data_IF_205377538486
#
_entry.id   IF_205377538486
#
_cell.length_a   1.000
_cell.length_b   1.000
_cell.length_c   1.000
_cell.angle_alpha   90.00
_cell.angle_beta   90.00
_cell.angle_gamma   90.00
#
_symmetry.space_group_name_H-M   'P 1'
#
loop_
_entity.id
_entity.type
_entity.pdbx_description
1 polymer ?
#
# COMPACT_ATOMS: atom_id res chain seq x y z
N UNK A 1 -17.74 -14.85 0.84
CA UNK A 1 -16.70 -15.28 2.45
C UNK A 1 -16.23 -14.34 2.56
N UNK A 2 -16.02 -14.30 3.81
CA UNK A 2 -14.82 -13.11 3.70
C UNK A 2 -13.51 -13.89 3.65
N UNK A 3 -12.15 -13.46 3.31
CA UNK A 3 -11.37 -13.67 3.27
C UNK A 3 -10.25 -14.11 4.31
N UNK A 4 -10.99 -15.13 4.87
CA UNK A 4 -9.89 -15.89 6.15
C UNK A 4 -8.77 -16.54 5.60
N UNK A 5 -7.76 -15.61 5.06
CA UNK A 5 -6.49 -16.02 4.74
C UNK A 5 -5.99 -15.44 5.21
N UNK A 6 -4.74 -16.29 5.73
CA UNK A 6 -3.34 -15.57 6.57
C UNK A 6 -2.67 -14.50 6.87
N UNK A 7 -2.67 -13.90 5.50
CA UNK A 7 -2.08 -13.07 4.74
C UNK A 7 -2.48 -11.95 5.16
N UNK A 8 -3.68 -11.78 5.69
CA UNK A 8 -4.54 -10.74 5.72
C UNK A 8 -4.18 -10.12 7.47
N UNK A 9 -4.03 -11.18 7.89
CA UNK A 9 -3.36 -11.48 9.92
C UNK A 9 -1.91 -10.49 9.54
N UNK A 10 -1.01 -11.29 8.97
CA UNK A 10 0.02 -10.62 8.83
C UNK A 10 0.13 -9.20 8.29
N UNK A 11 -0.34 -9.19 7.61
CA UNK A 11 0.09 -7.15 6.66
C UNK A 11 -0.70 -6.19 7.76
N UNK A 12 -2.04 -6.53 8.28
CA UNK A 12 -2.77 -5.42 8.61
C UNK A 12 -2.19 -4.88 9.64
N UNK A 13 -2.32 -3.54 10.05
CA UNK A 13 -1.19 -2.74 11.04
C UNK A 13 -0.12 -2.53 11.45
N UNK A 14 0.79 -3.18 9.76
CA UNK A 14 2.13 -3.58 10.08
C UNK A 14 2.41 -2.09 9.34
N UNK A 15 3.53 -1.06 9.46
CA UNK A 15 4.09 -0.21 9.11
C UNK A 15 4.98 -0.57 7.69
N UNK A 16 5.29 0.20 7.16
CA UNK A 16 5.65 -1.04 5.66
C UNK A 16 6.28 0.56 4.57
N UNK A 17 7.60 0.28 4.24
CA UNK A 17 8.15 1.34 2.91
C UNK A 17 7.73 0.83 1.41
N UNK A 18 7.57 1.70 0.91
CA UNK A 18 7.43 1.43 -0.71
C UNK A 18 7.74 2.59 -1.57
N UNK A 19 7.80 2.48 -2.77
CA UNK A 19 8.12 3.85 -3.30
C UNK A 19 6.68 3.88 -4.43
N UNK A 20 7.08 5.43 -4.35
CA UNK A 20 5.95 5.58 -5.17
C UNK A 20 5.50 5.78 -6.32
N UNK A 21 6.66 5.08 -7.18
CA UNK A 21 6.61 4.66 -8.69
C UNK A 21 5.60 3.27 -8.66
N UNK A 22 5.76 2.20 -7.72
CA UNK A 22 5.06 1.16 -7.00
C UNK A 22 3.61 1.69 -6.73
N UNK A 23 3.35 2.28 -6.25
CA UNK A 23 1.69 3.12 -6.25
C UNK A 23 0.76 2.57 -7.49
N UNK A 24 -0.23 2.33 -7.09
CA UNK A 24 -1.16 1.48 -8.45
C UNK A 24 -2.46 2.86 -8.00
N UNK A 25 -3.13 3.23 -6.92
CA UNK A 25 -4.00 4.45 -6.55
C UNK A 25 -3.58 4.74 -5.57
N UNK A 26 -4.05 6.50 -5.40
CA UNK A 26 -3.92 7.18 -6.47
C UNK A 26 -2.35 6.92 -7.41
N UNK A 27 -2.54 7.90 -8.48
CA UNK A 27 -1.32 7.94 -10.20
C UNK A 27 -0.39 8.38 -8.96
N UNK A 28 1.00 7.63 -9.16
CA UNK A 28 2.24 8.17 -8.72
C UNK A 28 2.08 9.94 -8.37
N UNK A 29 1.88 10.27 -10.02
CA UNK A 29 2.40 12.60 -9.98
C UNK A 29 1.09 12.71 -8.29
N UNK A 30 0.32 12.23 -8.44
CA UNK A 30 -0.61 12.99 -7.51
C UNK A 30 0.36 12.97 -6.39
N UNK A 31 0.53 11.57 -6.15
CA UNK A 31 1.14 11.36 -4.55
C UNK A 31 2.70 12.06 -4.38
N UNK A 32 3.19 12.52 -5.61
CA UNK A 32 4.90 13.25 -5.47
C UNK A 32 4.26 14.63 -5.37
N UNK A 33 3.16 15.25 -5.67
CA UNK A 33 2.48 16.23 -5.67
C UNK A 33 1.88 17.10 -4.25
N UNK A 34 2.02 15.89 -2.99
CA UNK A 34 1.22 16.02 -2.17
C UNK A 34 2.39 15.88 -1.25
N UNK A 35 3.47 15.09 -1.47
CA UNK A 35 3.95 14.69 -0.58
C UNK A 35 5.65 15.04 -0.74
N UNK A 36 5.62 16.04 -1.65
CA UNK A 36 6.90 17.00 -2.27
C UNK A 36 8.23 16.18 -2.45
N UNK A 37 8.36 15.84 -3.10
CA UNK A 37 9.58 15.00 -3.37
C UNK A 37 10.36 13.47 -2.50
N UNK A 38 9.40 13.09 -1.81
CA UNK A 38 9.99 11.80 -1.62
C UNK A 38 9.57 11.08 -2.08
N UNK A 39 10.51 10.00 -2.77
CA UNK A 39 10.51 8.55 -3.84
C UNK A 39 10.09 7.56 -3.09
N UNK A 40 10.11 7.32 -1.74
CA UNK A 40 9.57 6.22 -1.00
C UNK A 40 9.27 6.96 0.67
N UNK A 41 7.67 6.27 0.55
CA UNK A 41 7.14 6.78 1.58
C UNK A 41 6.94 5.31 2.37
N UNK A 42 6.33 5.82 3.90
CA UNK A 42 6.36 4.90 5.24
C UNK A 42 4.83 5.08 5.19
N UNK A 43 3.97 3.84 5.56
CA UNK A 43 2.93 4.00 6.16
C UNK A 43 2.32 2.77 6.90
N UNK A 44 0.97 2.80 7.17
CA UNK A 44 0.76 1.87 8.05
C UNK A 44 -0.68 0.52 6.96
N UNK A 45 -0.79 -0.31 6.83
CA UNK A 45 -1.40 -1.40 5.97
C UNK A 45 -2.74 -1.22 7.47
N UNK A 46 -3.75 -0.61 6.59
CA UNK A 46 -4.97 -0.57 6.67
C UNK A 46 -5.94 -1.59 6.56
N UNK A 47 -6.28 -2.16 5.51
CA UNK A 47 -6.59 -3.27 4.63
C UNK A 47 -5.32 -4.33 3.66
N UNK A 48 -6.76 -5.27 3.31
CA UNK A 48 -5.25 -5.89 2.13
C UNK A 48 -6.65 -6.99 1.46
N UNK A 49 -6.53 -6.71 0.04
CA UNK A 49 -7.67 -7.53 -0.78
C UNK A 49 -7.12 -8.12 -1.66
N UNK A 50 -7.18 -9.54 -1.65
CA UNK A 50 -6.94 -11.02 -2.77
C UNK A 50 -7.79 -10.79 -4.15
N UNK A 51 -8.95 -10.04 -4.04
CA UNK A 51 -9.75 -10.22 -5.08
C UNK A 51 -9.71 -9.25 -6.35
N UNK A 52 -8.02 -9.21 -6.74
CA UNK A 52 -7.92 -8.74 -7.83
C UNK A 52 -7.94 -9.43 -9.25
N UNK A 53 -8.26 -8.74 -10.30
CA UNK A 53 -8.39 -9.69 -11.62
C UNK A 53 -6.96 -10.05 -11.86
N UNK A 54 -6.06 -10.00 -11.70
CA UNK A 54 -4.72 -10.21 -11.91
C UNK A 54 -4.73 -10.98 -10.30
N UNK A 55 -3.99 -11.74 -9.95
CA UNK A 55 -3.37 -12.64 -9.32
C UNK A 55 -2.70 -12.51 -8.03
N UNK A 56 -2.66 -11.23 -7.81
CA UNK A 56 -1.87 -10.70 -6.87
C UNK A 56 -2.78 -10.49 -5.49
N UNK A 57 -2.46 -10.13 -4.26
CA UNK A 57 -2.43 -9.33 -2.78
C UNK A 57 -1.93 -7.87 -2.93
N UNK A 58 -2.85 -7.10 -2.80
CA UNK A 58 -2.98 -5.69 -2.69
C UNK A 58 -3.14 -5.32 -1.47
N UNK A 59 -2.20 -4.17 -1.05
CA UNK A 59 -2.76 -3.67 0.47
C UNK A 59 -2.92 -2.02 0.38
N UNK A 60 -3.68 -2.02 0.97
CA UNK A 60 -4.19 -0.59 1.37
C UNK A 60 -3.19 0.38 2.22
N UNK A 61 -2.75 0.85 2.12
CA UNK A 61 -2.14 1.67 2.80
C UNK A 61 -2.09 3.14 3.39
N UNK A 62 -2.36 4.20 4.49
CA UNK A 62 -2.41 4.94 4.95
C UNK A 62 -1.40 5.43 5.35
N UNK A 63 -0.64 6.94 4.62
CA UNK A 63 0.45 7.03 4.45
C UNK A 63 -0.03 9.07 5.25
N UNK A 64 0.81 9.28 6.28
CA UNK A 64 1.00 10.80 6.99
C UNK A 64 1.03 11.65 6.10
N UNK A 65 0.22 12.85 5.58
CA UNK A 65 0.48 13.84 5.03
C UNK A 65 -0.55 13.22 3.61
N UNK A 66 -0.51 11.99 3.10
CA UNK A 66 -1.89 11.70 2.22
C UNK A 66 -3.37 12.03 2.35
N UNK A 67 -4.22 12.55 1.63
CA UNK A 67 -5.45 12.89 1.77
C UNK A 67 -6.43 11.14 1.71
N UNK A 68 -5.88 10.56 0.45
CA UNK A 68 -5.84 9.24 0.12
C UNK A 68 -5.23 8.17 0.64
N UNK A 69 -5.60 7.08 0.87
CA UNK A 69 -4.45 6.07 0.89
C UNK A 69 -4.12 5.31 -0.27
N UNK A 70 -3.50 4.97 -0.15
CA UNK A 70 -2.21 4.29 -1.17
C UNK A 70 -2.44 2.63 -1.10
N UNK A 71 -2.69 2.15 -2.71
CA UNK A 71 -3.10 0.81 -3.08
C UNK A 71 -1.55 0.10 -3.83
N UNK A 72 -1.20 -0.54 -3.68
CA UNK A 72 -0.38 -1.16 -4.16
C UNK A 72 -0.42 -2.58 -3.85
N UNK A 73 0.59 -3.63 -4.45
CA UNK A 73 0.81 -4.68 -4.80
C UNK A 73 2.36 -5.50 -3.36
N UNK A 74 1.50 -6.37 -3.31
CA UNK A 74 2.24 -6.68 -1.19
C UNK A 74 3.78 -6.86 -1.92
N UNK A 75 4.07 -7.51 -3.24
CA UNK A 75 5.29 -7.69 -3.81
C UNK A 75 6.26 -6.44 -3.75
N UNK A 76 5.40 -5.55 -4.22
CA UNK A 76 6.17 -3.98 -4.00
C UNK A 76 6.58 -3.60 -3.07
N UNK A 77 6.57 -3.70 -1.65
CA UNK A 77 6.57 -3.36 -0.67
C UNK A 77 8.33 -3.55 -0.32
N UNK A 78 8.84 -3.02 0.07
CA UNK A 78 9.98 -2.87 0.30
C UNK A 78 11.20 -3.57 1.34
N UNK A 79 9.97 -3.13 2.55
CA UNK A 79 10.28 -3.70 4.10
C UNK A 79 8.95 -3.18 5.07
N UNK A 80 8.74 -4.37 5.85
CA UNK A 80 8.02 -3.83 7.08
C UNK A 80 8.79 -3.14 8.27
N UNK A 81 8.40 -2.12 8.15
CA UNK A 81 9.22 -1.47 10.00
C UNK A 81 8.60 -1.75 11.57
#
# INVERSE_FOLDING_TARGET
MPPSHPVYERWKGRHVRFRVRDVHLPAPSEVLDEMHGGDVLEGKVVDVSDNGTEAGLFVVIQVDGLRRPCVLAVERILRAV
#
